data_IF_003643724265
#
_entry.id   IF_003643724265
#
_cell.length_a   1.000
_cell.length_b   1.000
_cell.length_c   1.000
_cell.angle_alpha   90.00
_cell.angle_beta   90.00
_cell.angle_gamma   90.00
#
_symmetry.space_group_name_H-M   'P 1'
#
loop_
_entity.id
_entity.type
_entity.pdbx_description
1 polymer ?
#
# COMPACT_ATOMS: atom_id res chain seq x y z
N UNK A 1 -19.44 -2.79 -21.02
CA UNK A 1 -18.32 -3.20 -20.36
C UNK A 1 -17.30 -4.09 -20.92
N UNK A 2 -16.28 -3.30 -22.01
CA UNK A 2 -14.95 -3.93 -22.56
C UNK A 2 -14.06 -4.68 -21.01
N UNK A 3 -14.18 -6.00 -21.33
CA UNK A 3 -12.87 -7.08 -20.84
C UNK A 3 -11.86 -6.32 -20.71
N UNK A 4 -11.05 -4.99 -19.76
CA UNK A 4 -9.77 -5.09 -20.06
C UNK A 4 -9.46 -5.99 -19.32
N UNK A 5 -8.15 -6.56 -19.77
CA UNK A 5 -6.99 -7.74 -19.54
C UNK A 5 -6.25 -7.38 -17.94
N UNK A 6 -6.37 -8.06 -17.10
CA UNK A 6 -5.71 -7.51 -15.50
C UNK A 6 -4.18 -8.38 -15.05
N UNK A 7 -3.15 -7.18 -15.33
CA UNK A 7 -1.60 -8.37 -15.25
C UNK A 7 -1.70 -7.47 -13.67
N UNK A 8 -1.73 -8.73 -12.17
CA UNK A 8 -1.41 -8.53 -11.31
C UNK A 8 -0.25 -8.82 -10.61
N UNK A 9 0.46 -7.80 -10.06
CA UNK A 9 1.89 -8.14 -9.67
C UNK A 9 1.68 -8.22 -7.91
N UNK A 10 2.73 -8.49 -6.80
CA UNK A 10 2.51 -8.98 -5.49
C UNK A 10 4.36 -8.26 -5.21
N UNK A 11 3.73 -7.48 -4.06
CA UNK A 11 5.02 -6.57 -3.98
C UNK A 11 5.27 -6.21 -2.08
N UNK A 12 6.13 -7.12 -1.74
CA UNK A 12 6.69 -7.63 -0.68
C UNK A 12 7.75 -7.75 -0.06
N UNK A 13 8.01 -7.93 0.67
CA UNK A 13 9.68 -7.70 1.23
C UNK A 13 10.37 -9.33 1.07
N UNK A 14 9.16 -10.47 0.18
CA UNK A 14 9.88 -11.82 0.18
C UNK A 14 9.68 -11.83 -1.12
N UNK A 15 9.01 -10.74 -2.19
CA UNK A 15 8.73 -11.10 -3.84
C UNK A 15 10.32 -11.30 -3.96
N UNK A 16 11.05 -11.83 -5.00
CA UNK A 16 12.11 -11.59 -5.57
C UNK A 16 12.63 -10.62 -6.58
N UNK A 17 13.92 -10.09 -6.41
CA UNK A 17 14.68 -8.78 -6.72
C UNK A 17 13.50 -8.71 -8.55
N UNK A 18 13.61 -9.70 -9.16
CA UNK A 18 13.19 -9.90 -10.82
C UNK A 18 11.58 -9.32 -10.53
N UNK A 19 11.11 -9.95 -10.09
CA UNK A 19 9.66 -10.23 -9.93
C UNK A 19 9.37 -8.17 -9.17
N UNK A 20 9.99 -8.14 -7.93
CA UNK A 20 9.83 -6.26 -7.64
C UNK A 20 10.16 -5.55 -9.25
N UNK A 21 11.23 -6.07 -9.82
CA UNK A 21 11.36 -5.23 -10.80
C UNK A 21 10.38 -5.37 -12.26
N UNK A 22 9.57 -6.56 -12.55
CA UNK A 22 8.72 -6.59 -13.25
C UNK A 22 7.13 -5.87 -12.85
N UNK A 23 6.94 -5.98 -11.55
CA UNK A 23 6.04 -4.91 -11.39
C UNK A 23 6.07 -3.42 -10.96
N UNK A 24 7.67 -2.80 -11.26
CA UNK A 24 7.81 -1.64 -11.27
C UNK A 24 7.83 -1.07 -12.80
N UNK A 25 7.94 -1.72 -13.63
CA UNK A 25 7.89 -1.65 -15.33
C UNK A 25 6.58 -0.68 -15.27
N UNK A 26 6.21 -0.19 -16.67
CA UNK A 26 5.45 0.45 -17.23
C UNK A 26 3.85 -0.49 -17.47
N UNK A 27 2.96 0.06 -16.97
CA UNK A 27 1.82 -0.51 -17.28
C UNK A 27 1.02 -0.95 -19.19
N UNK A 28 1.62 -2.83 -19.40
CA UNK A 28 1.48 -2.84 -20.97
C UNK A 28 -0.05 -1.77 -21.02
N UNK A 29 0.40 -1.67 -22.62
CA UNK A 29 -0.81 -0.99 -23.57
C UNK A 29 -2.05 -1.83 -23.90
N UNK A 30 -2.98 -1.65 -23.16
CA UNK A 30 -4.46 -2.02 -23.40
C UNK A 30 -4.69 -3.16 -22.04
N UNK A 31 -3.68 -2.98 -20.87
CA UNK A 31 -4.42 -3.79 -19.93
C UNK A 31 -3.70 -2.97 -18.87
N UNK A 32 -4.73 -3.67 -17.61
CA UNK A 32 -4.64 -2.20 -16.41
C UNK A 32 -3.41 -3.77 -15.23
N UNK A 33 -2.66 -2.64 -15.27
CA UNK A 33 -2.03 -3.17 -14.11
C UNK A 33 -2.29 -3.02 -12.79
N UNK A 34 -1.91 -4.35 -12.06
CA UNK A 34 -2.72 -4.10 -10.19
C UNK A 34 -1.42 -4.39 -9.69
N UNK A 35 -0.98 -3.54 -8.81
CA UNK A 35 -0.23 -3.94 -7.15
C UNK A 35 -0.82 -4.29 -6.30
N UNK A 36 -0.40 -5.33 -5.59
CA UNK A 36 -0.93 -6.18 -4.35
C UNK A 36 0.11 -5.86 -3.49
N UNK A 37 0.30 -4.78 -2.95
CA UNK A 37 1.20 -4.00 -1.85
C UNK A 37 0.85 -4.21 -0.63
N UNK A 38 2.22 -4.04 0.29
CA UNK A 38 2.36 -4.23 1.52
C UNK A 38 3.18 -2.87 1.94
N UNK A 39 3.25 -2.41 2.88
CA UNK A 39 3.57 -0.68 3.61
C UNK A 39 5.04 -0.54 2.37
N UNK A 40 5.82 -1.26 1.65
CA UNK A 40 6.52 -1.12 1.19
C UNK A 40 6.54 -0.38 0.22
N UNK A 41 5.64 -0.48 -0.31
CA UNK A 41 5.11 0.60 -1.41
C UNK A 41 4.93 2.11 -0.37
N UNK A 42 4.93 2.32 0.34
CA UNK A 42 4.64 3.83 1.24
C UNK A 42 5.75 4.63 0.95
N UNK A 43 7.48 4.23 0.79
CA UNK A 43 8.30 4.71 1.13
C UNK A 43 8.91 4.88 -0.12
N UNK A 44 9.83 3.25 -0.52
CA UNK A 44 10.99 3.26 -1.12
C UNK A 44 10.68 3.16 -2.75
N UNK A 45 9.20 2.98 -2.64
CA UNK A 45 8.99 2.72 -4.44
C UNK A 45 8.69 4.02 -5.24
N UNK A 46 8.75 4.16 -6.49
CA UNK A 46 8.20 5.21 -7.48
C UNK A 46 7.75 4.68 -8.41
N UNK A 47 6.10 4.99 -8.77
CA UNK A 47 5.48 4.13 -9.66
C UNK A 47 5.22 5.39 -10.55
N UNK A 48 5.64 5.93 -11.80
CA UNK A 48 5.10 6.72 -12.41
C UNK A 48 3.91 6.50 -12.75
N UNK A 49 3.06 5.55 -13.00
CA UNK A 49 1.66 5.19 -13.52
C UNK A 49 0.75 4.98 -12.80
N UNK A 50 0.66 5.21 -10.95
CA UNK A 50 -0.77 4.75 -10.60
C UNK A 50 -1.73 6.09 -10.51
N UNK A 51 -2.96 5.83 -10.77
CA UNK A 51 -3.83 6.65 -11.19
C UNK A 51 -4.79 6.36 -9.66
N UNK A 52 -4.24 5.01 -8.92
CA UNK A 52 -5.88 4.42 -8.19
C UNK A 52 -5.02 3.79 -7.73
N UNK A 53 -5.74 4.17 -6.02
CA UNK A 53 -4.64 3.78 -4.73
C UNK A 53 -6.49 2.50 -4.04
N UNK A 54 -6.37 1.61 -3.64
CA UNK A 54 -7.32 0.64 -2.91
C UNK A 54 -6.26 0.63 -1.49
N UNK A 55 -6.99 1.63 -0.36
CA UNK A 55 -6.08 1.63 1.07
C UNK A 55 -7.23 1.29 1.77
N UNK A 56 -6.57 -0.65 2.19
CA UNK A 56 -6.94 -1.03 3.42
C UNK A 56 -7.39 -0.56 4.86
N UNK A 57 -6.57 0.40 4.63
CA UNK A 57 -6.28 0.46 6.65
C UNK A 57 -5.66 0.06 7.34
N UNK A 58 -4.81 -1.31 6.69
CA UNK A 58 -4.13 -2.04 7.98
C UNK A 58 -2.39 -2.17 7.68
N UNK A 59 -1.93 -2.67 8.93
CA UNK A 59 -0.22 -2.78 8.88
C UNK A 59 -0.41 -3.99 9.42
N UNK A 60 0.73 -4.65 9.08
CA UNK A 60 1.85 -5.86 10.16
C UNK A 60 2.79 -5.76 10.23
N UNK A 61 3.18 -5.48 11.43
CA UNK A 61 4.43 -5.25 12.10
C UNK A 61 4.93 -6.32 12.95
N UNK A 62 6.00 -5.95 13.60
CA UNK A 62 6.83 -6.76 14.81
C UNK A 62 6.47 -6.00 15.56
N UNK A 63 5.57 -6.84 17.17
CA UNK A 63 5.34 -5.92 17.89
C UNK A 63 6.11 -6.74 19.14
N UNK A 64 6.80 -5.79 20.10
CA UNK A 64 7.74 -6.37 21.23
C UNK A 64 6.70 -6.01 22.61
N UNK A 65 6.42 -7.39 23.28
CA UNK A 65 5.96 -7.04 24.58
C UNK A 65 7.08 -7.28 25.60
N UNK A 66 7.50 -6.42 26.67
CA UNK A 66 8.23 -6.46 27.66
C UNK A 66 7.89 -6.91 28.60
N UNK A 67 6.95 -7.39 28.89
CA UNK A 67 6.29 -8.25 29.84
C UNK A 67 6.82 -9.19 29.55
N UNK A 68 6.21 -9.90 28.55
CA UNK A 68 6.37 -11.51 28.57
C UNK A 68 7.87 -11.87 27.48
N UNK A 69 8.33 -10.92 27.12
CA UNK A 69 9.23 -10.89 26.45
C UNK A 69 9.20 -11.68 25.15
N UNK A 70 8.24 -11.62 24.26
CA UNK A 70 7.79 -12.15 22.93
C UNK A 70 7.47 -11.19 22.03
N UNK A 71 8.56 -11.38 20.58
CA UNK A 71 8.43 -10.54 19.78
C UNK A 71 7.03 -11.24 18.94
N UNK A 72 5.88 -10.84 18.38
CA UNK A 72 4.89 -11.02 18.04
C UNK A 72 4.22 -10.61 16.43
N UNK A 73 4.00 -10.91 15.14
CA UNK A 73 3.60 -9.95 13.95
C UNK A 73 1.91 -9.64 14.51
N UNK A 74 1.88 -8.48 14.71
CA UNK A 74 0.52 -7.63 14.97
C UNK A 74 -0.67 -7.37 13.65
N UNK A 75 -1.46 -6.95 13.06
CA UNK A 75 -2.03 -6.62 12.40
C UNK A 75 -2.73 -5.32 12.77
N UNK A 76 -2.27 -4.38 12.76
CA UNK A 76 -2.92 -3.23 13.44
C UNK A 76 -3.39 -1.94 12.12
N UNK A 77 -4.32 -1.00 12.61
CA UNK A 77 -5.32 0.00 11.51
C UNK A 77 -3.51 0.77 11.57
N UNK A 78 -3.50 1.51 10.38
CA UNK A 78 -2.69 2.41 9.94
C UNK A 78 -2.57 3.46 10.87
N UNK A 79 -1.34 4.43 10.79
CA UNK A 79 -1.76 6.21 11.01
C UNK A 79 -2.06 7.22 10.71
N UNK A 80 -2.54 8.23 10.57
CA UNK A 80 -3.24 9.07 9.96
C UNK A 80 -1.97 9.49 8.74
N UNK A 81 -0.42 9.76 9.52
CA UNK A 81 0.37 9.85 8.29
C UNK A 81 0.51 8.70 7.07
N UNK A 82 0.13 7.38 7.73
CA UNK A 82 1.19 6.52 6.50
C UNK A 82 -0.58 6.57 5.84
N UNK A 83 -1.74 6.91 6.24
CA UNK A 83 -2.86 7.02 5.07
C UNK A 83 -2.40 8.23 4.53
N UNK A 84 -1.86 9.54 4.79
CA UNK A 84 -1.54 10.18 4.10
C UNK A 84 -0.51 10.17 2.98
N UNK A 85 0.62 9.13 3.35
CA UNK A 85 1.60 8.53 2.38
C UNK A 85 1.03 7.88 1.18
N UNK A 86 0.42 6.94 1.49
CA UNK A 86 -0.56 5.94 0.74
C UNK A 86 -1.24 6.78 -0.61
N UNK A 87 -2.50 8.38 -0.24
CA UNK A 87 -2.70 8.92 -0.38
C UNK A 87 -1.86 9.91 -1.62
N UNK A 88 -0.59 9.84 -1.35
CA UNK A 88 0.51 10.28 -2.16
C UNK A 88 0.86 9.71 -2.70
N UNK A 89 0.67 8.83 -3.41
CA UNK A 89 0.72 7.46 -4.38
C UNK A 89 0.00 7.85 -6.00
N UNK A 90 -0.76 8.81 -6.03
CA UNK A 90 -1.57 9.10 -6.95
C UNK A 90 -1.51 10.72 -7.41
N UNK A 91 -1.94 11.17 -8.19
CA UNK A 91 -2.22 12.35 -8.14
C UNK A 91 -1.34 13.13 -9.33
N UNK A 92 0.17 12.57 -9.34
CA UNK A 92 1.48 13.51 -9.42
C UNK A 92 1.37 13.60 -11.09
N UNK A 93 1.19 12.43 -11.96
CA UNK A 93 0.68 12.82 -13.27
C UNK A 93 -0.26 12.81 -13.73
N UNK A 94 -1.32 11.79 -13.64
CA UNK A 94 -2.77 12.57 -13.57
C UNK A 94 -3.75 12.35 -12.53
N UNK A 95 -5.35 13.20 -12.71
CA UNK A 95 -5.99 12.78 -11.82
C UNK A 95 -5.78 11.45 -10.82
N UNK A 96 -5.85 11.63 -9.81
CA UNK A 96 -5.94 10.23 -8.79
C UNK A 96 -7.18 10.32 -7.90
N UNK A 97 -7.72 8.23 -8.00
CA UNK A 97 -8.66 8.32 -7.10
C UNK A 97 -7.88 7.47 -5.88
N UNK A 98 -8.39 7.51 -4.24
CA UNK A 98 -8.09 7.15 -3.16
C UNK A 98 -9.02 6.52 -2.79
N UNK A 99 -9.47 5.15 -2.95
CA UNK A 99 -10.24 4.39 -2.62
C UNK A 99 -10.30 4.02 -0.80
N UNK A 100 -10.82 4.41 0.56
CA UNK A 100 -10.52 3.88 1.71
C UNK A 100 -11.38 2.86 2.04
N UNK A 101 -10.55 1.62 2.61
CA UNK A 101 -11.95 0.66 2.94
C UNK A 101 -12.33 0.35 4.71
N UNK A 102 -12.42 2.22 5.04
CA UNK A 102 -12.27 2.04 6.14
C UNK A 102 -13.20 3.39 6.41
N UNK A 103 -14.07 4.26 7.45
CA UNK A 103 -14.93 4.96 7.42
C UNK A 103 -14.39 6.29 7.61
N UNK A 104 -14.94 7.43 7.38
CA UNK A 104 -13.74 8.45 8.00
C UNK A 104 -14.03 8.91 9.27
N UNK A 105 -14.93 8.20 10.68
CA UNK A 105 -14.92 8.78 11.80
C UNK A 105 -13.66 7.62 12.38
N UNK A 106 -13.13 6.20 11.61
CA UNK A 106 -12.46 5.16 11.90
C UNK A 106 -10.73 5.90 11.38
N UNK A 107 -10.75 6.44 10.61
CA UNK A 107 -9.75 7.47 10.07
C UNK A 107 -9.20 8.08 11.09
N UNK A 108 -10.17 9.44 11.92
CA UNK A 108 -10.16 10.36 13.06
C UNK A 108 -9.77 9.87 14.51
N UNK A 109 -9.84 8.38 14.41
CA UNK A 109 -9.75 7.61 15.68
C UNK A 109 -8.38 7.09 15.62
N UNK A 110 -8.10 6.72 14.11
CA UNK A 110 -6.26 6.68 13.63
C UNK A 110 -5.44 7.46 14.26
N UNK A 111 -4.46 6.74 15.15
CA UNK A 111 -3.10 7.22 15.67
C UNK A 111 -2.34 8.34 14.40
N UNK A 112 -2.07 9.81 15.07
CA UNK A 112 -0.84 10.28 14.12
C UNK A 112 -0.01 9.57 13.41
N UNK A 113 0.81 9.11 14.15
CA UNK A 113 2.13 8.27 13.48
C UNK A 113 2.00 7.02 14.24
N UNK A 114 2.69 6.28 13.06
CA UNK A 114 2.93 4.77 13.60
C UNK A 114 3.95 4.87 14.86
N UNK A 115 3.79 4.23 16.50
CA UNK A 115 5.10 3.67 17.02
C UNK A 115 6.21 3.52 16.15
N UNK A 116 7.47 3.84 17.00
CA UNK A 116 8.58 4.13 16.78
C UNK A 116 9.12 2.32 16.51
#
# INVERSE_FOLDING_TARGET
YGACELVVHKLHSAVSLSEQRDAMRESPRGKTKVLLATSIAETSLTFSDVTCVIDAGRARNLTWDPVSRISSLSTHNISRASAAQRRGRVGRVAPGRVFRLYTRRMLDEFEEHSPP
#
